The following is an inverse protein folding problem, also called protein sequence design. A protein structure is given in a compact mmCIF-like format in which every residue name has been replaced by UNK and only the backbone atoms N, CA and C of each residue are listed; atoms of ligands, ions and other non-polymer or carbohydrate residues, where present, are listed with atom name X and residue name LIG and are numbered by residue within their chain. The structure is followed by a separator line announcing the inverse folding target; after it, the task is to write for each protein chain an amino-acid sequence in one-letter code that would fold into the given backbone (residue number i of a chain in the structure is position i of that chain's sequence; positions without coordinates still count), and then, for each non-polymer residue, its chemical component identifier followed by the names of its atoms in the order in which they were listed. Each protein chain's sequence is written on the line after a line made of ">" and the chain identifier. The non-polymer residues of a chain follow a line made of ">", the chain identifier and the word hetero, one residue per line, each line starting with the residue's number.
data_IF_667126953675
#
_entry.id   IF_667126953675
#
_cell.length_a   1.000
_cell.length_b   1.000
_cell.length_c   1.000
_cell.angle_alpha   90.00
_cell.angle_beta   90.00
_cell.angle_gamma   90.00
#
_symmetry.space_group_name_H-M   'P 1'
#
loop_
_entity.id
_entity.type
_entity.pdbx_description
1 polymer ?
#
# COMPACT_ATOMS: atom_id res chain seq x y z
N UNK A 1 -28.47 -67.56 24.09
CA UNK A 1 -27.37 -68.33 24.33
C UNK A 1 -27.94 -69.16 22.62
N UNK A 2 -27.42 -70.40 22.00
CA UNK A 2 -27.19 -71.28 20.80
C UNK A 2 -28.73 -70.55 19.72
N UNK A 3 -27.73 -70.17 18.67
CA UNK A 3 -26.88 -71.01 17.50
C UNK A 3 -27.88 -71.69 16.30
N UNK A 4 -27.93 -70.99 15.13
CA UNK A 4 -28.24 -71.56 13.51
C UNK A 4 -27.71 -70.78 12.62
N UNK A 5 -27.16 -70.83 12.20
CA UNK A 5 -26.31 -71.60 11.07
C UNK A 5 -26.69 -71.05 9.56
N UNK A 6 -25.90 -70.74 8.63
CA UNK A 6 -25.71 -70.06 7.62
C UNK A 6 -26.69 -71.12 6.48
N UNK A 7 -26.93 -70.16 5.28
CA UNK A 7 -26.92 -70.55 4.19
C UNK A 7 -26.18 -69.43 3.06
N UNK A 8 -24.98 -70.39 2.46
CA UNK A 8 -24.50 -69.44 1.00
C UNK A 8 -25.51 -70.04 -0.22
N UNK A 9 -25.06 -69.32 -0.88
CA UNK A 9 -24.76 -69.34 -2.72
C UNK A 9 -26.32 -68.42 -2.92
N UNK A 10 -26.06 -68.04 -4.82
CA UNK A 10 -24.25 -68.14 -5.52
C UNK A 10 -24.21 -66.80 -6.59
N UNK A 11 -23.40 -66.76 -7.11
CA UNK A 11 -22.72 -65.15 -7.63
C UNK A 11 -23.68 -65.45 -9.40
N UNK A 12 -23.79 -64.02 -9.35
CA UNK A 12 -23.77 -63.99 -11.35
C UNK A 12 -23.05 -62.51 -11.13
N UNK A 13 -21.55 -63.16 -11.62
CA UNK A 13 -20.81 -62.23 -12.02
C UNK A 13 -20.82 -61.96 -14.04
N UNK A 14 -20.85 -60.62 -13.84
CA UNK A 14 -20.69 -60.02 -15.17
C UNK A 14 -19.46 -59.20 -15.14
N UNK A 15 -17.91 -59.93 -15.46
CA UNK A 15 -17.42 -59.08 -15.93
C UNK A 15 -17.02 -57.69 -16.70
N UNK A 16 -16.88 -56.56 -16.45
CA UNK A 16 -16.39 -55.42 -17.90
C UNK A 16 -14.80 -55.06 -16.82
N UNK A 17 -14.04 -55.24 -17.84
CA UNK A 17 -12.74 -54.75 -17.45
C UNK A 17 -12.34 -53.02 -17.80
N UNK A 18 -11.79 -52.90 -16.18
CA UNK A 18 -10.41 -52.40 -16.42
C UNK A 18 -10.63 -50.78 -16.59
N UNK A 19 -9.90 -49.70 -16.22
CA UNK A 19 -9.19 -48.66 -16.51
C UNK A 19 -8.73 -47.91 -15.08
N UNK A 20 -7.56 -48.16 -14.76
CA UNK A 20 -6.96 -47.64 -13.81
C UNK A 20 -7.01 -45.84 -13.84
N UNK A 21 -6.93 -45.12 -12.68
CA UNK A 21 -6.00 -43.69 -12.99
C UNK A 21 -7.15 -42.62 -13.25
N UNK A 22 -7.13 -41.89 -12.21
CA UNK A 22 -7.59 -40.26 -11.84
C UNK A 22 -7.39 -40.05 -10.37
N UNK A 23 -6.35 -39.46 -9.62
CA UNK A 23 -6.70 -38.91 -8.49
C UNK A 23 -7.67 -37.13 -8.84
N UNK A 24 -8.65 -37.47 -7.54
CA UNK A 24 -9.86 -36.08 -7.17
C UNK A 24 -8.31 -34.81 -7.66
N UNK A 25 -8.25 -34.56 -8.80
CA UNK A 25 -7.74 -33.23 -9.10
C UNK A 25 -9.40 -32.17 -8.16
N UNK A 26 -8.26 -31.28 -7.45
CA UNK A 26 -8.96 -30.28 -6.36
C UNK A 26 -10.00 -29.46 -7.92
N UNK A 27 -11.17 -29.32 -8.06
CA UNK A 27 -11.64 -28.90 -9.08
C UNK A 27 -11.52 -26.83 -8.54
N UNK A 28 -11.04 -26.55 -9.99
CA UNK A 28 -11.02 -25.51 -9.95
C UNK A 28 -12.34 -24.92 -10.47
N UNK A 29 -13.21 -24.30 -9.21
CA UNK A 29 -14.51 -23.79 -9.36
C UNK A 29 -14.66 -21.91 -9.61
N UNK A 30 -13.63 -21.90 -9.97
CA UNK A 30 -12.96 -19.99 -10.64
C UNK A 30 -14.56 -19.32 -10.99
N UNK A 31 -15.02 -18.54 -9.38
CA UNK A 31 -15.76 -17.49 -9.57
C UNK A 31 -15.20 -16.68 -10.41
N UNK A 32 -16.38 -15.91 -11.89
CA UNK A 32 -15.66 -14.76 -12.15
C UNK A 32 -15.35 -14.16 -11.21
N UNK A 33 -14.17 -13.11 -11.76
CA UNK A 33 -14.27 -12.18 -10.97
C UNK A 33 -15.49 -10.91 -10.07
N UNK A 34 -16.06 -10.60 -10.87
CA UNK A 34 -17.83 -10.06 -10.79
C UNK A 34 -18.75 -11.23 -9.72
N UNK A 35 -17.97 -12.51 -9.44
CA UNK A 35 -18.69 -13.23 -8.21
C UNK A 35 -17.81 -13.29 -7.40
N UNK A 36 -16.86 -13.04 -7.05
CA UNK A 36 -15.58 -12.71 -5.78
C UNK A 36 -16.36 -11.88 -5.09
N UNK A 37 -16.21 -12.03 -3.86
CA UNK A 37 -16.01 -10.35 -3.05
C UNK A 37 -15.02 -9.98 -2.28
N UNK A 38 -14.86 -9.36 -2.87
CA UNK A 38 -13.45 -8.38 -2.09
C UNK A 38 -13.45 -7.83 -0.90
N UNK A 39 -12.03 -7.87 -0.04
CA UNK A 39 -12.25 -6.72 1.23
C UNK A 39 -11.38 -5.38 0.61
N UNK A 40 -11.62 -4.85 0.71
CA UNK A 40 -11.22 -3.08 0.48
C UNK A 40 -10.99 -2.32 1.44
N UNK A 41 -10.29 -1.39 1.70
CA UNK A 41 -10.02 -0.16 3.05
C UNK A 41 -11.37 0.88 2.54
N UNK A 42 -12.03 1.21 3.76
CA UNK A 42 -12.99 2.21 3.25
C UNK A 42 -12.28 3.40 2.91
N UNK A 43 -12.63 4.04 1.33
CA UNK A 43 -12.45 5.39 1.52
C UNK A 43 -11.13 5.25 0.68
N UNK A 44 -10.23 4.27 0.56
CA UNK A 44 -8.79 3.94 -0.49
C UNK A 44 -9.40 4.10 -2.10
N UNK A 45 -8.12 4.32 -2.50
CA UNK A 45 -8.21 4.22 -4.25
C UNK A 45 -8.82 2.38 -4.62
N UNK A 46 -8.22 1.48 -3.96
CA UNK A 46 -8.81 0.13 -3.68
C UNK A 46 -10.64 0.18 -4.02
N UNK A 47 -10.88 0.56 -2.88
CA UNK A 47 -12.53 0.79 -2.50
C UNK A 47 -13.28 1.39 -4.10
N UNK A 48 -12.27 2.68 -4.44
CA UNK A 48 -12.97 3.57 -5.84
C UNK A 48 -12.63 2.89 -6.96
N UNK A 49 -11.33 1.81 -7.21
CA UNK A 49 -11.08 0.99 -8.16
C UNK A 49 -12.27 -0.19 -8.05
N UNK A 50 -12.66 -0.88 -7.21
CA UNK A 50 -13.91 -1.70 -6.80
C UNK A 50 -15.24 -1.12 -7.56
N UNK A 51 -15.64 -0.31 -7.22
CA UNK A 51 -16.80 0.79 -7.49
C UNK A 51 -16.77 0.32 -8.89
N UNK A 52 -15.49 1.25 -9.31
CA UNK A 52 -15.59 1.76 -11.17
C UNK A 52 -16.02 0.19 -11.80
N UNK A 53 -14.97 -1.11 -11.43
CA UNK A 53 -15.13 -2.36 -11.98
C UNK A 53 -16.87 -3.00 -11.65
N UNK A 54 -17.11 -2.30 -10.64
CA UNK A 54 -18.23 -3.00 -10.36
C UNK A 54 -18.53 -4.34 -9.72
N UNK A 55 -17.29 -4.39 -8.69
CA UNK A 55 -17.35 -5.56 -8.21
C UNK A 55 -17.85 -5.85 -6.90
N UNK A 56 -18.27 -6.86 -6.41
CA UNK A 56 -19.25 -7.16 -4.77
C UNK A 56 -17.58 -6.88 -3.86
N UNK A 57 -17.94 -5.83 -2.92
CA UNK A 57 -16.65 -5.86 -1.82
C UNK A 57 -17.44 -5.65 -0.49
N UNK A 58 -16.40 -5.79 0.53
CA UNK A 58 -16.80 -5.61 1.87
C UNK A 58 -15.67 -4.59 2.14
N UNK A 59 -16.22 -3.34 2.70
CA UNK A 59 -15.17 -2.27 3.31
C UNK A 59 -14.73 -2.75 4.62
N UNK A 60 -13.78 -2.82 5.05
CA UNK A 60 -12.58 -3.36 6.38
C UNK A 60 -12.34 -1.72 6.68
N UNK A 61 -11.95 -1.68 7.89
CA UNK A 61 -10.85 -0.43 8.40
C UNK A 61 -9.65 0.36 8.04
N UNK A 62 -8.77 -1.03 7.69
CA UNK A 62 -7.39 -1.31 7.08
C UNK A 62 -7.13 -2.39 5.85
N UNK A 63 -6.13 -2.04 5.30
CA UNK A 63 -5.52 -3.13 4.12
C UNK A 63 -4.99 -4.47 5.30
N UNK A 64 -4.29 -4.54 5.96
CA UNK A 64 -4.28 -5.59 7.04
C UNK A 64 -5.62 -5.94 7.79
N UNK A 65 -6.58 -5.76 7.89
CA UNK A 65 -7.83 -6.09 8.01
C UNK A 65 -8.31 -6.99 6.88
N UNK A 66 -8.06 -6.42 5.55
CA UNK A 66 -8.62 -7.06 4.56
C UNK A 66 -7.65 -8.05 3.92
N UNK A 67 -6.37 -8.13 4.27
CA UNK A 67 -5.48 -9.25 3.90
C UNK A 67 -5.60 -10.36 5.00
N UNK A 68 -6.35 -9.84 6.38
CA UNK A 68 -6.66 -10.90 7.37
C UNK A 68 -8.00 -11.68 7.20
N UNK A 69 -9.06 -10.73 6.07
CA UNK A 69 -10.44 -11.32 5.43
C UNK A 69 -10.29 -12.37 4.54
N UNK A 70 -9.28 -12.05 3.79
CA UNK A 70 -9.04 -12.73 2.72
C UNK A 70 -7.77 -14.68 3.45
N UNK A 71 -7.03 -14.18 4.23
CA UNK A 71 -6.75 -15.10 4.71
C UNK A 71 -7.59 -16.43 5.49
N UNK A 72 -8.34 -15.53 6.12
CA UNK A 72 -10.18 -16.46 6.97
C UNK A 72 -10.75 -16.73 6.27
N UNK A 73 -10.80 -16.50 5.03
CA UNK A 73 -11.62 -16.85 4.17
C UNK A 73 -13.14 -16.27 4.04
N UNK A 74 -13.05 -14.63 4.93
CA UNK A 74 -14.09 -14.32 4.83
C UNK A 74 -14.23 -13.60 3.42
N UNK A 75 -13.62 -12.75 2.77
CA UNK A 75 -13.53 -12.57 1.69
C UNK A 75 -12.57 -13.12 0.80
N UNK A 76 -13.03 -13.36 -0.98
CA UNK A 76 -12.52 -14.07 -1.69
C UNK A 76 -11.08 -13.74 -2.27
N UNK A 77 -10.95 -12.10 -1.88
CA UNK A 77 -9.66 -11.76 -2.61
C UNK A 77 -9.67 -10.32 -1.62
N UNK A 78 -8.42 -9.75 -1.91
CA UNK A 78 -8.10 -8.35 -1.25
C UNK A 78 -7.98 -6.82 -2.34
N UNK A 79 -8.52 -6.04 -2.22
CA UNK A 79 -7.83 -4.75 -3.29
C UNK A 79 -6.88 -4.07 -2.27
N UNK A 80 -5.88 -4.28 -2.04
CA UNK A 80 -4.82 -3.02 -1.30
C UNK A 80 -3.70 -2.57 -2.28
N UNK A 81 -2.59 -1.74 -2.06
CA UNK A 81 -1.83 -1.34 -2.65
C UNK A 81 -0.85 -2.16 -2.68
N UNK A 82 -0.33 -1.99 -4.02
CA UNK A 82 1.40 -3.22 -4.48
C UNK A 82 2.56 -3.12 -3.48
N UNK A 83 2.36 -1.63 -2.90
CA UNK A 83 3.63 -1.84 -2.02
C UNK A 83 3.32 -2.76 -0.02
N UNK A 84 2.05 -2.22 -0.41
CA UNK A 84 1.45 -2.82 0.96
C UNK A 84 1.23 -4.80 0.78
N UNK A 85 0.97 -5.16 -0.36
CA UNK A 85 0.83 -6.09 -0.57
C UNK A 85 2.79 -6.97 -0.60
N UNK A 86 3.64 -6.02 -1.34
CA UNK A 86 5.29 -6.53 -1.20
C UNK A 86 5.61 -6.72 -0.23
N UNK A 87 5.46 -5.78 1.13
CA UNK A 87 5.42 -6.36 2.62
C UNK A 87 5.14 -7.00 3.34
N UNK A 88 3.56 -7.16 3.16
CA UNK A 88 3.11 -8.02 3.92
C UNK A 88 2.86 -9.74 3.34
N UNK A 89 2.81 -10.16 2.10
CA UNK A 89 2.49 -11.39 1.38
C UNK A 89 3.40 -12.18 0.69
N UNK A 90 3.17 -13.09 0.62
CA UNK A 90 4.46 -14.10 -0.01
C UNK A 90 5.66 -14.81 1.09
N UNK A 91 6.63 -15.75 0.85
CA UNK A 91 7.56 -16.14 1.36
C UNK A 91 8.09 -15.58 2.85
N UNK A 92 8.04 -15.83 3.77
CA UNK A 92 8.56 -14.96 4.94
C UNK A 92 8.21 -14.10 5.45
N UNK A 93 6.90 -13.31 4.94
CA UNK A 93 6.07 -12.64 5.47
C UNK A 93 4.82 -12.62 6.27
N UNK A 94 4.09 -12.06 6.62
CA UNK A 94 2.75 -12.28 7.46
C UNK A 94 1.56 -12.62 6.95
N UNK A 95 1.52 -12.67 5.67
CA UNK A 95 0.47 -13.89 4.85
C UNK A 95 1.54 -14.86 3.63
N UNK A 96 2.07 -15.46 4.27
CA UNK A 96 2.79 -16.53 3.41
C UNK A 96 2.21 -17.15 1.81
N UNK A 97 0.92 -17.34 2.01
CA UNK A 97 -0.02 -18.09 1.74
C UNK A 97 -0.69 -17.14 0.59
N UNK A 98 -0.46 -16.31 0.63
CA UNK A 98 -1.62 -15.31 -0.43
C UNK A 98 -0.44 -14.56 -1.43
N UNK A 99 -0.59 -14.52 -2.36
CA UNK A 99 -0.27 -13.78 -3.64
C UNK A 99 -0.93 -12.20 -4.46
N UNK A 100 -0.62 -11.40 -4.77
CA UNK A 100 -1.05 -10.57 -5.95
C UNK A 100 -1.32 -10.98 -7.33
N UNK A 101 -2.04 -10.46 -7.99
CA UNK A 101 -2.61 -11.10 -9.31
C UNK A 101 -2.52 -9.84 -10.52
N UNK A 102 -3.91 -9.23 -10.36
CA UNK A 102 -4.05 -8.36 -10.73
C UNK A 102 -3.96 -6.72 -10.79
N UNK A 103 -3.24 -5.93 -11.17
CA UNK A 103 -3.03 -4.35 -11.13
C UNK A 103 -3.70 -3.92 -11.74
N UNK A 104 -5.25 -3.12 -10.86
CA UNK A 104 -6.07 -2.30 -11.23
C UNK A 104 -6.14 -0.81 -11.86
N UNK A 105 -4.81 -0.41 -11.27
CA UNK A 105 -4.23 0.86 -11.45
C UNK A 105 -2.86 1.30 -11.69
N UNK A 106 -2.54 2.44 -12.30
CA UNK A 106 -0.95 2.30 -11.94
C UNK A 106 -0.73 3.84 -11.20
N UNK A 107 -0.54 4.37 -10.58
CA UNK A 107 -0.54 5.52 -9.52
C UNK A 107 1.67 5.96 -8.94
N UNK A 108 2.02 7.05 -9.16
CA UNK A 108 2.39 7.64 -9.40
C UNK A 108 2.52 8.83 -7.30
N UNK A 109 3.56 8.01 -6.73
CA UNK A 109 3.62 8.49 -5.02
C UNK A 109 4.24 9.85 -5.17
N UNK A 110 3.85 11.01 -4.83
CA UNK A 110 4.60 12.56 -4.68
C UNK A 110 4.53 13.50 -3.53
N UNK A 111 5.12 14.21 -3.05
CA UNK A 111 4.27 14.76 -1.53
C UNK A 111 4.01 16.34 -1.79
N UNK A 112 2.98 16.62 -1.18
CA UNK A 112 2.13 17.42 -1.03
C UNK A 112 2.22 19.20 -0.39
N UNK A 113 2.54 19.78 -0.89
CA UNK A 113 2.94 20.89 -0.38
C UNK A 113 1.88 21.83 -0.56
N UNK A 114 1.71 22.98 0.54
CA UNK A 114 0.95 24.30 0.08
C UNK A 114 1.14 24.87 -1.51
N UNK A 115 0.07 25.33 -1.92
CA UNK A 115 0.24 25.68 -3.92
C UNK A 115 1.27 27.01 -3.63
N UNK A 116 2.32 26.63 -4.58
CA UNK A 116 3.49 28.43 -5.00
C UNK A 116 4.48 27.94 -3.63
N UNK A 117 4.66 26.44 -2.55
CA UNK A 117 5.63 26.28 -1.68
C UNK A 117 7.02 26.35 -2.49
N UNK A 118 8.41 26.85 -2.09
CA UNK A 118 9.51 26.14 -2.67
C UNK A 118 9.87 25.05 -1.58
N UNK A 119 9.23 24.54 -0.82
CA UNK A 119 9.62 23.38 0.35
C UNK A 119 9.43 22.12 -1.30
N UNK A 120 8.57 22.20 -2.53
CA UNK A 120 8.66 20.99 -2.98
C UNK A 120 9.89 21.21 -4.05
N UNK A 121 10.18 21.95 -4.05
CA UNK A 121 11.18 22.36 -5.09
C UNK A 121 12.98 22.20 -3.92
N UNK A 122 12.69 22.40 -2.83
CA UNK A 122 13.81 21.57 -2.09
C UNK A 122 13.67 20.15 -1.52
N UNK A 123 12.58 19.36 -1.50
CA UNK A 123 12.37 18.40 -1.11
C UNK A 123 13.16 17.40 -2.15
N UNK A 124 12.61 18.01 -3.50
CA UNK A 124 13.24 17.49 -4.89
C UNK A 124 14.78 17.56 -5.24
N UNK A 125 15.39 18.67 -4.68
CA UNK A 125 16.48 18.30 -4.53
C UNK A 125 17.47 17.36 -3.37
N UNK A 126 16.71 17.20 -2.17
CA UNK A 126 16.85 15.96 -0.97
C UNK A 126 16.65 14.72 -1.92
N UNK A 127 15.46 14.43 -2.18
CA UNK A 127 15.25 13.42 -2.94
C UNK A 127 16.64 12.82 -4.41
N UNK A 128 16.65 14.06 -5.22
CA UNK A 128 17.87 13.63 -5.96
C UNK A 128 19.34 13.58 -5.53
N UNK A 129 19.77 13.84 -4.56
CA UNK A 129 20.81 13.99 -3.38
C UNK A 129 21.06 12.72 -2.89
N UNK A 130 19.82 12.43 -2.30
CA UNK A 130 19.70 10.86 -1.26
C UNK A 130 19.76 9.88 -2.31
N UNK A 131 19.08 9.86 -3.50
CA UNK A 131 18.80 8.68 -4.45
C UNK A 131 20.28 8.48 -4.81
N UNK A 132 20.94 9.64 -5.16
CA UNK A 132 22.47 9.65 -5.88
C UNK A 132 23.53 8.84 -5.10
N UNK A 133 23.13 9.42 -3.12
CA UNK A 133 24.34 8.48 -2.50
C UNK A 133 23.77 7.40 -2.17
N UNK A 134 23.03 7.15 -2.48
CA UNK A 134 22.33 5.70 -1.71
C UNK A 134 21.98 5.78 -0.64
N UNK A 135 21.59 6.84 0.11
CA UNK A 135 20.85 6.85 1.24
C UNK A 135 19.03 6.71 1.19
N UNK A 136 18.66 6.86 -0.19
CA UNK A 136 16.83 6.60 -0.24
C UNK A 136 16.75 5.56 -0.27
N UNK A 137 17.23 4.50 -1.16
CA UNK A 137 17.92 3.38 -1.31
C UNK A 137 17.63 2.72 -0.04
N UNK A 138 18.89 2.94 0.63
CA UNK A 138 19.32 2.55 2.23
C UNK A 138 18.11 2.38 3.06
N UNK A 139 17.24 3.73 3.19
CA UNK A 139 15.87 3.65 3.83
C UNK A 139 14.95 3.04 3.22
N UNK A 140 14.64 2.58 1.53
CA UNK A 140 13.43 1.63 0.89
C UNK A 140 13.86 0.25 1.56
N UNK A 141 15.30 -0.08 1.45
CA UNK A 141 15.16 -1.24 1.57
C UNK A 141 14.78 -1.63 3.10
N UNK A 142 14.92 -0.66 4.17
CA UNK A 142 14.68 -1.16 5.37
C UNK A 142 13.12 -1.05 5.58
N UNK A 143 12.68 -0.96 4.60
CA UNK A 143 10.89 -1.12 4.93
C UNK A 143 10.10 -1.79 3.47
N UNK A 144 11.09 -2.41 3.17
CA UNK A 144 11.07 -3.40 1.93
C UNK A 144 10.43 -2.99 0.74
N UNK A 145 10.36 -1.19 -0.01
CA UNK A 145 9.76 -0.30 -0.51
C UNK A 145 10.71 0.08 -2.07
N UNK A 146 11.94 -0.54 -1.85
CA UNK A 146 13.30 -0.04 -2.83
C UNK A 146 12.74 -0.37 -4.25
N UNK A 147 11.71 -1.74 -4.42
CA UNK A 147 11.70 -1.89 -5.61
C UNK A 147 10.40 -0.54 -6.79
N UNK A 148 9.70 0.25 -6.06
CA UNK A 148 9.14 1.20 -6.32
C UNK A 148 9.95 2.36 -6.33
N UNK A 149 10.88 2.30 -6.05
CA UNK A 149 11.52 3.47 -5.90
C UNK A 149 11.56 3.95 -7.58
N UNK A 150 11.58 5.51 -7.47
CA UNK A 150 11.41 6.37 -8.56
C UNK A 150 12.93 6.54 -9.21
N UNK A 151 13.39 6.28 -10.10
CA UNK A 151 14.74 7.61 -10.61
C UNK A 151 14.79 9.09 -10.54
N UNK A 152 15.24 9.48 -9.32
CA UNK A 152 15.33 11.14 -9.03
C UNK A 152 16.55 11.62 -9.81
N UNK A 153 15.98 12.58 -10.66
CA UNK A 153 16.79 13.15 -11.72
C UNK A 153 17.66 14.75 -10.71
N UNK A 154 18.47 14.69 -11.50
CA UNK A 154 19.49 16.45 -10.51
C UNK A 154 18.21 17.36 -10.77
N UNK A 155 18.17 17.61 -9.54
CA UNK A 155 17.43 18.88 -8.68
C UNK A 155 18.56 19.89 -8.51
N UNK A 156 17.69 21.56 -8.60
CA UNK A 156 18.34 22.20 -7.40
C UNK A 156 17.46 22.79 -6.60
N UNK A 157 17.49 23.02 -5.81
CA UNK A 157 16.73 23.90 -4.76
C UNK A 157 16.49 25.29 -5.56
N UNK A 158 15.32 25.37 -6.13
CA UNK A 158 14.72 27.13 -6.42
C UNK A 158 14.06 27.97 -5.63
N UNK A 159 14.99 28.84 -4.37
CA UNK A 159 14.33 29.56 -3.14
C UNK A 159 13.26 30.45 -3.74
N UNK A 160 11.98 30.72 -3.54
CA UNK A 160 10.95 31.93 -3.45
C UNK A 160 11.26 32.99 -3.39
N UNK A 161 11.29 34.18 -3.57
CA UNK A 161 12.00 35.41 -3.41
C UNK A 161 11.26 36.02 -2.65
N UNK A 162 10.23 36.08 -2.57
CA UNK A 162 9.17 36.89 -1.37
C UNK A 162 8.16 36.22 -0.39
N UNK A 163 8.07 35.06 -0.69
CA UNK A 163 7.30 33.80 0.20
C UNK A 163 7.74 32.11 0.55
N UNK A 164 9.29 32.20 0.92
CA UNK A 164 9.99 30.93 0.97
C UNK A 164 9.49 30.00 2.36
N UNK A 165 8.34 29.42 2.05
CA UNK A 165 8.28 28.46 3.12
C UNK A 165 9.20 27.47 4.13
N UNK A 166 10.43 27.34 2.83
CA UNK A 166 11.73 27.06 3.37
C UNK A 166 12.44 27.79 4.24
N UNK A 167 12.35 29.33 4.47
CA UNK A 167 13.13 29.77 5.01
C UNK A 167 11.83 30.35 6.14
N UNK A 168 10.79 30.03 6.47
CA UNK A 168 9.71 29.85 7.24
C UNK A 168 9.75 29.19 8.32
N UNK A 169 10.15 27.82 7.45
CA UNK A 169 10.08 25.98 8.21
C UNK A 169 11.58 26.43 8.94
N UNK A 170 12.71 26.68 8.51
CA UNK A 170 13.83 26.92 9.27
C UNK A 170 13.78 27.84 10.29
N UNK A 171 13.07 28.96 9.88
CA UNK A 171 13.21 30.44 11.27
C UNK A 171 12.09 29.72 12.49
N UNK A 172 11.13 28.50 11.87
CA UNK A 172 10.50 28.36 13.07
C UNK A 172 11.44 27.18 13.76
N UNK A 173 12.13 26.65 13.28
CA UNK A 173 12.68 25.28 13.86
C UNK A 173 12.45 23.68 13.74
N UNK A 174 11.09 23.86 13.29
CA UNK A 174 9.89 22.28 12.76
C UNK A 174 9.28 22.21 11.44
N UNK A 175 9.75 21.38 10.95
CA UNK A 175 8.99 20.70 9.44
C UNK A 175 7.52 19.76 10.48
N UNK A 176 6.17 20.52 9.98
CA UNK A 176 5.16 19.97 9.92
C UNK A 176 4.62 18.27 9.22
N UNK A 177 5.07 17.73 9.73
CA UNK A 177 4.62 16.49 8.27
C UNK A 177 2.75 16.16 8.96
N UNK A 178 1.88 16.22 8.07
CA UNK A 178 0.91 15.64 8.02
C UNK A 178 0.53 14.12 7.46
N UNK A 179 0.43 13.37 8.42
CA UNK A 179 0.38 11.71 7.92
C UNK A 179 -0.83 11.42 8.60
N UNK A 180 -1.43 10.02 7.98
CA UNK A 180 -2.03 8.58 8.25
C UNK A 180 -1.29 7.49 8.93
N UNK A 181 -2.28 6.32 9.10
CA UNK A 181 -1.30 5.34 9.28
C UNK A 181 -1.51 4.94 7.90
N UNK A 182 -0.72 4.41 7.61
CA UNK A 182 -0.18 3.70 5.98
C UNK A 182 0.74 3.08 6.25
N UNK A 183 1.37 1.95 7.19
CA UNK A 183 2.34 0.79 6.27
C UNK A 183 2.38 0.39 5.18
N UNK A 184 3.85 0.45 4.33
CA UNK A 184 5.26 0.38 5.22
C UNK A 184 5.38 2.23 5.20
N UNK A 185 4.67 2.97 4.56
CA UNK A 185 5.13 4.59 4.65
C UNK A 185 5.38 4.92 5.51
N UNK A 186 3.91 5.50 6.36
CA UNK A 186 3.79 5.87 7.56
C UNK A 186 3.75 5.16 8.69
N UNK A 187 3.71 4.86 9.96
CA UNK A 187 3.35 3.87 10.87
C UNK A 187 3.40 4.06 11.76
N UNK A 188 3.60 3.60 13.45
CA UNK A 188 3.72 4.02 14.49
C UNK A 188 4.62 2.95 14.99
N UNK A 189 6.00 3.13 15.84
CA UNK A 189 6.19 1.61 16.28
C UNK A 189 5.67 1.54 17.82
N UNK A 190 5.94 -0.17 18.23
CA UNK A 190 5.78 -0.08 19.58
C UNK A 190 5.42 1.20 20.45
N UNK A 191 6.53 2.27 20.05
CA UNK A 191 6.69 3.16 21.22
C UNK A 191 6.03 4.80 21.12
N UNK A 192 5.52 4.35 20.13
CA UNK A 192 4.36 5.18 19.38
C UNK A 192 5.32 6.37 18.25
N UNK A 193 6.33 5.94 18.10
CA UNK A 193 7.14 6.52 17.12
C UNK A 193 6.63 6.73 15.61
N UNK A 194 6.77 7.54 14.96
CA UNK A 194 6.09 7.33 13.61
C UNK A 194 7.76 6.68 12.81
N UNK A 195 7.29 5.95 11.76
CA UNK A 195 8.43 5.20 11.50
C UNK A 195 7.76 4.68 9.63
N UNK A 196 8.69 4.28 8.95
CA UNK A 196 8.71 3.97 7.59
C UNK A 196 9.28 4.65 6.63
N UNK A 197 8.92 4.16 5.03
CA UNK A 197 9.53 5.45 4.13
C UNK A 197 9.56 6.53 4.61
N UNK A 198 8.39 7.15 3.85
CA UNK A 198 7.88 8.52 3.77
C UNK A 198 8.21 9.14 5.43
N UNK A 199 8.21 8.94 6.57
CA UNK A 199 8.47 9.20 7.80
C UNK A 199 9.81 9.14 7.87
N UNK A 200 11.23 8.39 7.48
CA UNK A 200 12.04 8.41 7.43
C UNK A 200 12.59 9.40 6.56
N UNK A 201 12.33 9.25 5.63
CA UNK A 201 12.38 10.51 4.63
C UNK A 201 12.44 11.53 4.97
N UNK A 202 11.46 12.32 5.55
CA UNK A 202 10.91 13.14 6.32
C UNK A 202 12.08 13.98 7.24
N UNK A 203 12.12 13.07 8.25
CA UNK A 203 13.62 13.17 8.95
C UNK A 203 14.83 13.40 8.63
N UNK A 204 15.35 12.88 6.98
CA UNK A 204 16.30 13.32 6.50
C UNK A 204 15.89 14.63 5.99
N UNK A 205 15.08 14.59 5.16
CA UNK A 205 14.48 16.45 4.83
C UNK A 205 14.66 17.14 6.06
N UNK A 206 14.20 17.00 6.99
CA UNK A 206 14.37 17.89 8.61
C UNK A 206 15.86 17.89 9.08
N UNK A 207 16.90 17.15 8.54
CA UNK A 207 18.17 16.84 9.38
C UNK A 207 18.67 18.21 8.10
N UNK A 208 18.61 18.12 6.89
CA UNK A 208 18.92 19.20 6.05
C UNK A 208 18.33 20.33 5.69
N UNK A 209 17.26 20.40 6.40
CA UNK A 209 17.08 21.51 6.82
C UNK A 209 17.71 22.57 7.92
N UNK A 210 18.09 21.42 9.26
CA UNK A 210 18.39 21.68 10.63
C UNK A 210 16.85 22.33 11.60
N UNK A 211 15.92 20.99 11.23
CA UNK A 211 14.77 21.63 12.25
C UNK A 211 14.40 20.04 12.59
N UNK A 212 13.48 20.06 13.78
CA UNK A 212 12.83 19.18 14.32
C UNK A 212 11.72 18.87 13.38
N UNK A 213 11.50 17.29 13.42
CA UNK A 213 10.76 16.58 12.17
C UNK A 213 9.07 16.62 13.51
N UNK A 214 7.87 17.45 13.59
CA UNK A 214 6.82 17.12 13.96
C UNK A 214 5.59 16.28 13.12
N UNK A 215 5.17 15.33 13.34
CA UNK A 215 3.73 14.66 12.59
C UNK A 215 2.72 14.97 13.29
N UNK A 216 2.00 15.13 12.66
CA UNK A 216 0.58 14.94 12.60
C UNK A 216 -0.18 14.57 12.26
N UNK A 217 -1.05 13.81 12.75
CA UNK A 217 -2.01 12.79 12.40
C UNK A 217 -3.01 13.52 11.70
N UNK A 218 -3.96 13.54 10.56
CA UNK A 218 -4.98 14.43 10.20
C UNK A 218 -5.71 13.35 9.38
N UNK A 219 -7.34 14.41 9.05
CA UNK A 219 -8.22 13.58 8.30
C UNK A 219 -8.01 14.11 7.26
N UNK A 220 -7.55 13.08 6.01
CA UNK A 220 -7.31 13.17 4.68
C UNK A 220 -7.64 13.77 3.63
N UNK A 221 -9.48 14.05 4.34
CA UNK A 221 -10.27 15.14 3.47
C UNK A 221 -9.75 15.84 3.64
N UNK A 222 -9.43 16.82 5.08
CA UNK A 222 -8.99 18.24 5.60
C UNK A 222 -7.66 18.49 4.54
N UNK A 223 -6.56 17.45 4.22
CA UNK A 223 -5.40 17.18 3.87
C UNK A 223 -5.39 19.07 3.33
N UNK A 224 -5.76 19.54 1.92
CA UNK A 224 -6.08 21.10 1.58
C UNK A 224 -5.28 21.99 2.65
N UNK A 225 -6.80 22.10 3.67
CA UNK A 225 -7.06 22.93 4.37
C UNK A 225 -6.55 23.36 5.48
N UNK A 226 -5.54 22.21 6.21
CA UNK A 226 -4.61 21.90 6.76
C UNK A 226 -3.22 22.63 6.80
N UNK A 227 -2.91 22.12 5.04
CA UNK A 227 -1.52 22.84 4.42
C UNK A 227 -2.10 24.67 4.28
N UNK A 228 -3.46 24.78 3.84
CA UNK A 228 -3.85 26.41 4.09
C UNK A 228 -3.56 27.06 5.00
N UNK A 229 -4.16 26.48 6.17
CA UNK A 229 -3.79 27.38 7.69
C UNK A 229 -3.16 27.16 7.84
N UNK A 230 -1.93 26.05 7.61
CA UNK A 230 -0.19 25.90 8.23
C UNK A 230 -0.49 25.31 9.43
N UNK A 231 -1.41 24.21 9.25
CA UNK A 231 -1.86 23.73 10.54
C UNK A 231 -0.49 22.25 10.49
N UNK A 232 0.10 22.31 8.88
CA UNK A 232 1.13 21.41 8.58
C UNK A 232 1.76 22.43 7.52
N UNK A 233 2.82 21.51 7.44
CA UNK A 233 3.66 22.28 5.98
C UNK A 233 3.67 21.42 4.30
N UNK A 234 3.52 20.08 4.85
CA UNK A 234 3.58 19.15 4.02
C UNK A 234 2.92 18.01 4.47
N UNK A 235 1.94 17.54 3.09
CA UNK A 235 1.70 16.17 2.95
C UNK A 235 2.00 15.12 2.87
N UNK A 236 2.44 14.28 3.65
CA UNK A 236 3.53 12.89 2.93
C UNK A 236 3.44 11.75 3.85
N UNK A 237 2.66 10.40 2.88
CA UNK A 237 1.57 9.36 3.22
C UNK A 237 1.44 8.58 2.12
N UNK A 238 2.13 8.59 0.99
CA UNK A 238 2.29 7.87 -0.52
C UNK A 238 1.19 8.16 -0.98
N UNK A 239 1.14 9.90 -0.99
CA UNK A 239 -0.12 10.27 -2.04
C UNK A 239 0.12 10.53 -3.32
N UNK A 240 -1.12 9.57 -3.75
CA UNK A 240 -1.20 9.41 -5.59
C UNK A 240 -1.09 10.91 -5.97
N UNK A 241 -0.19 10.93 -6.99
CA UNK A 241 -0.43 12.26 -7.61
C UNK A 241 -1.33 12.27 -8.69
N UNK A 242 -2.79 12.73 -8.13
CA UNK A 242 -3.88 13.08 -9.51
C UNK A 242 -3.70 14.07 -9.73
N UNK A 243 -5.12 14.73 -11.28
CA UNK A 243 -5.22 16.08 -11.44
C UNK A 243 -5.59 16.49 -10.54
N UNK A 244 -6.66 16.24 -9.65
CA UNK A 244 -6.51 16.89 -8.34
C UNK A 244 -5.98 17.73 -7.52
N UNK A 245 -4.99 16.50 -7.03
CA UNK A 245 -3.69 17.21 -5.87
C UNK A 245 -2.97 17.77 -6.98
N UNK A 246 -2.53 17.52 -7.86
CA UNK A 246 -1.32 18.56 -8.26
C UNK A 246 -1.68 19.95 -9.23
N UNK A 247 -3.12 20.02 -9.11
CA UNK A 247 -4.33 21.35 -8.88
C UNK A 247 -4.19 22.16 -8.01
N UNK A 248 -4.53 21.14 -6.85
CA UNK A 248 -4.80 21.96 -5.47
C UNK A 248 -3.72 22.30 -4.54
N UNK A 249 -2.74 21.78 -4.96
CA UNK A 249 -1.29 21.56 -3.89
C UNK A 249 -0.21 21.89 -5.11
N UNK A 250 1.08 22.35 -4.60
CA UNK A 250 2.31 22.11 -5.39
C UNK A 250 2.96 21.09 -4.75
N UNK A 251 3.58 19.77 -5.52
CA UNK A 251 3.84 18.80 -5.52
C UNK A 251 5.24 18.34 -6.46
N UNK A 252 6.01 17.53 -5.29
CA UNK A 252 6.89 16.87 -5.86
C UNK A 252 7.18 16.17 -6.72
N UNK A 253 8.39 15.97 -7.60
CA UNK A 253 7.88 15.07 -8.70
C UNK A 253 8.02 13.56 -7.52
N UNK A 254 7.07 12.30 -8.75
CA UNK A 254 7.16 11.27 -8.00
C UNK A 254 8.86 10.39 -7.94
N UNK A 255 8.09 9.93 -6.75
CA UNK A 255 9.58 8.96 -5.89
C UNK A 255 9.22 7.69 -5.75
N UNK A 256 8.01 7.18 -5.71
CA UNK A 256 7.11 5.45 -5.77
C UNK A 256 6.31 5.40 -7.05
N UNK A 257 6.52 4.28 -7.39
CA UNK A 257 5.56 3.94 -7.62
C UNK A 257 4.64 2.79 -7.34
N UNK A 258 3.40 2.82 -7.77
CA UNK A 258 2.65 2.19 -6.83
C UNK A 258 1.28 1.22 -7.64
N UNK A 259 0.32 0.89 -7.61
CA UNK A 259 -0.53 0.18 -7.86
C UNK A 259 -1.50 -0.55 -7.34
N UNK A 260 -2.93 -0.44 -7.11
CA UNK A 260 -3.70 -1.14 -6.54
C UNK A 260 -3.95 -2.38 -7.14
N UNK A 261 -3.84 -3.52 -6.31
CA UNK A 261 -3.74 -4.87 -6.29
C UNK A 261 -4.65 -5.99 -6.48
N UNK A 262 -5.02 -6.82 -6.79
CA UNK A 262 -5.78 -7.79 -6.36
C UNK A 262 -5.29 -9.24 -5.45
N UNK A 263 -5.23 -9.24 -4.44
CA UNK A 263 -4.83 -10.28 -3.54
C UNK A 263 -5.28 -11.63 -3.42
N UNK A 264 -5.37 -12.70 -3.96
CA UNK A 264 -5.77 -13.67 -3.62
C UNK A 264 -4.87 -15.30 -2.73
N UNK A 265 -5.67 -16.39 -2.24
CA UNK A 265 -4.89 -17.13 -1.33
C UNK A 265 -4.05 -18.07 -2.61
N UNK A 266 -2.94 -18.33 -2.20
CA UNK A 266 -2.04 -19.61 -3.33
C UNK A 266 -2.60 -20.55 -3.77
N UNK A 267 -2.73 -20.60 -4.93
CA UNK A 267 -3.61 -22.14 -5.21
C UNK A 267 -5.02 -21.42 -5.53
N UNK A 268 -5.33 -20.12 -5.96
CA UNK A 268 -6.51 -20.02 -6.51
C UNK A 268 -5.84 -19.06 -8.01
#
# INVERSE_FOLDING_TARGET
>A
MKKKLAVLLAAALTLGMTACGASKGAGDTGKSEKSMVYAVEAGSAGEEAAKEKGFQYNSVSSQADALMEVASGTSDAAIIDLLMAGAMIGEGTSYPNLKHTDELTTEEYGVGCRKGSDLASYINQVFADSYKDGSMEKIAETYGVQEALVEQKDATFEQSPKDSDVDYIKGKGTLVVGVTDFEPMDYKDDSGNWIGFDADMAKLVGEKLGVEVNFVEIDWDNKVMELDSKNIDVVWNGMTLTDEVTSSMECTNAYCNNAQVVVVPEGK
#
